data_IF_015126985067
#
_entry.id   IF_015126985067
#
_cell.length_a   1.000
_cell.length_b   1.000
_cell.length_c   1.000
_cell.angle_alpha   90.00
_cell.angle_beta   90.00
_cell.angle_gamma   90.00
#
_symmetry.space_group_name_H-M   'P 1'
#
loop_
_entity.id
_entity.type
_entity.pdbx_description
1 polymer ?
#
# COMPACT_ATOMS: atom_id res chain seq x y z
N UNK A 1 -4.36 8.67 13.79
CA UNK A 1 -3.44 7.75 13.63
C UNK A 1 -2.39 8.56 14.34
N UNK A 2 -1.91 7.81 15.74
CA UNK A 2 -0.55 8.58 16.20
C UNK A 2 0.23 7.94 15.10
N UNK A 3 0.92 9.59 14.88
CA UNK A 3 2.02 9.76 13.94
C UNK A 3 3.58 9.79 14.36
N UNK A 4 3.14 9.59 15.37
CA UNK A 4 5.02 9.21 16.68
C UNK A 4 5.87 8.02 16.73
N UNK A 5 5.43 7.09 15.55
CA UNK A 5 6.10 6.49 15.75
C UNK A 5 5.95 5.82 14.58
N UNK A 6 5.35 6.57 13.39
CA UNK A 6 5.83 5.61 11.94
C UNK A 6 7.35 5.35 11.81
N UNK A 7 7.44 4.42 11.29
CA UNK A 7 8.52 3.51 10.37
C UNK A 7 8.21 3.73 9.61
N UNK A 8 9.95 3.86 8.62
CA UNK A 8 10.04 4.30 7.18
C UNK A 8 9.13 3.29 6.48
N UNK A 9 9.01 1.61 6.50
CA UNK A 9 8.22 1.04 6.40
C UNK A 9 6.15 1.28 6.42
N UNK A 10 5.47 2.23 7.33
CA UNK A 10 4.66 2.29 7.22
C UNK A 10 4.73 3.88 6.19
N UNK A 11 5.54 4.61 5.95
CA UNK A 11 5.62 5.50 4.94
C UNK A 11 5.57 4.90 3.79
N UNK A 12 6.28 3.95 3.21
CA UNK A 12 6.22 3.69 2.28
C UNK A 12 4.48 2.52 1.89
N UNK A 13 3.72 2.31 3.13
CA UNK A 13 2.95 1.56 2.74
C UNK A 13 1.46 2.52 2.88
N UNK A 14 2.01 3.80 3.57
CA UNK A 14 1.16 5.13 2.93
C UNK A 14 1.53 5.26 1.34
N UNK A 15 2.69 5.65 0.94
CA UNK A 15 2.94 6.22 -0.28
C UNK A 15 2.17 4.87 -1.23
N UNK A 16 2.07 3.64 -1.20
CA UNK A 16 1.57 2.76 -1.79
C UNK A 16 -0.05 2.57 -2.15
N UNK A 17 -0.21 2.71 -0.83
CA UNK A 17 -2.19 3.40 -0.08
C UNK A 17 -2.07 4.51 -1.02
N UNK A 18 -1.61 5.70 -0.94
CA UNK A 18 -1.91 6.91 -2.13
C UNK A 18 -2.17 6.78 -3.38
N UNK A 19 -0.70 5.96 -3.85
CA UNK A 19 -0.79 5.75 -5.38
C UNK A 19 -1.63 4.98 -5.86
N UNK A 20 -2.21 3.94 -5.08
CA UNK A 20 -3.43 2.97 -5.81
C UNK A 20 -5.02 3.78 -5.28
N UNK A 21 -5.01 4.56 -4.16
CA UNK A 21 -6.36 5.07 -4.33
C UNK A 21 -6.42 6.05 -5.52
N UNK A 22 -5.23 6.85 -5.58
CA UNK A 22 -5.41 7.86 -6.88
C UNK A 22 -5.79 6.98 -8.36
N UNK A 23 -5.66 5.83 -8.18
CA UNK A 23 -5.96 5.32 -9.61
C UNK A 23 -7.01 4.79 -9.32
N UNK A 24 -8.23 4.30 -8.54
CA UNK A 24 -9.14 3.84 -8.11
C UNK A 24 -9.53 3.28 -6.84
N UNK A 25 -9.90 3.04 -5.74
CA UNK A 25 -9.92 1.97 -4.54
C UNK A 25 -10.65 0.60 -5.39
N UNK A 26 -11.57 0.40 -6.28
CA UNK A 26 -12.24 -0.32 -6.47
C UNK A 26 -11.17 -1.14 -7.33
N UNK A 27 -10.09 -1.01 -7.74
CA UNK A 27 -9.22 -2.03 -8.52
C UNK A 27 -7.97 -2.65 -7.62
N UNK A 28 -7.64 -3.93 -8.71
CA UNK A 28 -6.89 -5.06 -8.16
C UNK A 28 -5.50 -4.03 -8.42
N UNK A 29 -4.46 -4.55 -8.16
CA UNK A 29 -2.95 -4.13 -8.23
C UNK A 29 -2.17 -4.98 -8.29
N UNK A 30 -1.44 -5.33 -8.77
CA UNK A 30 -0.35 -6.92 -8.66
C UNK A 30 1.32 -6.05 -8.14
N UNK A 31 1.50 -6.11 -7.67
CA UNK A 31 3.12 -5.80 -6.71
C UNK A 31 3.80 -4.55 -8.27
N UNK A 32 3.78 -5.30 -9.27
CA UNK A 32 4.61 -4.50 -10.46
C UNK A 32 3.64 -3.19 -10.60
N UNK A 33 2.26 -3.32 -10.46
CA UNK A 33 1.58 -1.84 -10.95
C UNK A 33 1.87 -1.16 -9.49
N UNK A 34 1.81 -1.79 -8.10
CA UNK A 34 1.72 -1.07 -6.87
C UNK A 34 3.26 -0.34 -6.87
N UNK A 35 4.47 -0.92 -7.66
CA UNK A 35 6.19 -0.29 -7.35
C UNK A 35 5.65 0.99 -9.01
N UNK A 36 4.95 0.44 -10.08
CA UNK A 36 5.09 1.64 -10.89
C UNK A 36 4.28 3.15 -10.66
N UNK A 37 3.04 2.51 -9.29
CA UNK A 37 2.46 3.83 -9.43
C UNK A 37 2.49 4.78 -7.91
N UNK A 38 3.41 4.25 -7.35
CA UNK A 38 4.55 4.80 -6.68
C UNK A 38 5.72 5.94 -7.15
N UNK A 39 6.60 4.80 -7.85
CA UNK A 39 7.15 5.83 -8.63
C UNK A 39 6.82 6.64 -9.74
N UNK A 40 5.42 6.59 -9.97
CA UNK A 40 4.46 7.79 -10.99
C UNK A 40 4.67 8.91 -9.75
N UNK A 41 4.17 8.42 -8.86
CA UNK A 41 3.94 10.15 -7.62
C UNK A 41 5.09 10.18 -6.98
N UNK A 42 6.59 9.79 -7.15
CA UNK A 42 7.60 10.35 -6.42
C UNK A 42 8.31 11.15 -8.10
N UNK A 43 7.71 10.91 -9.24
CA UNK A 43 8.64 10.67 -10.41
C UNK A 43 9.96 10.49 -10.91
N UNK A 44 9.97 9.68 -9.43
CA UNK A 44 11.46 8.30 -9.50
C UNK A 44 11.05 7.48 -10.21
N UNK A 45 12.16 7.06 -11.12
CA UNK A 45 12.05 4.94 -11.72
C UNK A 45 12.77 4.19 -10.43
N UNK A 46 12.26 3.33 -10.10
CA UNK A 46 13.41 2.82 -8.99
C UNK A 46 13.45 2.89 -7.47
N UNK A 47 12.70 4.00 -7.20
CA UNK A 47 12.32 4.78 -5.76
C UNK A 47 11.60 3.64 -4.88
N UNK A 48 11.03 3.04 -4.89
CA UNK A 48 10.39 2.12 -4.69
C UNK A 48 11.08 0.74 -4.30
N UNK A 49 11.59 0.50 -5.18
CA UNK A 49 12.98 -0.58 -5.22
C UNK A 49 13.69 -0.53 -4.30
N UNK A 50 14.24 0.62 -4.40
CA UNK A 50 14.89 1.07 -3.54
C UNK A 50 14.83 1.08 -2.03
N UNK A 51 13.95 1.15 -1.78
CA UNK A 51 13.44 1.11 -0.11
C UNK A 51 13.21 0.04 -0.19
N UNK A 52 12.64 -1.30 -0.96
CA UNK A 52 12.35 -2.50 -0.78
C UNK A 52 13.49 -3.45 -0.05
N UNK A 53 14.76 -2.77 -0.73
CA UNK A 53 16.00 -3.06 -0.84
C UNK A 53 16.49 -2.51 0.54
N UNK A 54 16.25 -2.17 1.00
CA UNK A 54 16.79 -1.32 2.30
C UNK A 54 16.23 -1.75 3.67
N UNK A 55 15.41 -2.50 2.93
CA UNK A 55 13.99 -2.87 4.09
C UNK A 55 14.21 -4.43 4.37
N UNK A 56 14.85 -5.22 3.39
CA UNK A 56 15.21 -6.34 3.12
C UNK A 56 13.82 -7.11 2.96
N UNK A 57 13.04 -6.58 2.62
CA UNK A 57 11.30 -7.28 2.64
C UNK A 57 10.62 -6.85 0.53
N UNK A 58 9.71 -7.89 0.80
CA UNK A 58 8.86 -7.72 -0.42
C UNK A 58 7.63 -6.82 -0.42
N UNK A 59 7.04 -6.36 -1.79
CA UNK A 59 5.86 -5.49 -1.46
C UNK A 59 4.78 -6.82 -1.06
N UNK A 60 4.71 -7.67 -0.86
CA UNK A 60 3.55 -8.68 0.02
C UNK A 60 3.95 -8.65 0.89
N UNK A 61 5.18 -8.60 1.65
CA UNK A 61 5.30 -8.82 3.55
C UNK A 61 4.97 -6.98 3.95
N UNK A 62 5.18 -6.08 2.95
CA UNK A 62 4.60 -4.76 3.92
C UNK A 62 3.63 -4.71 3.72
N UNK A 63 2.58 -4.93 2.43
CA UNK A 63 1.09 -5.03 2.32
C UNK A 63 0.67 -5.84 3.31
N UNK A 64 1.23 -7.33 3.67
CA UNK A 64 0.55 -8.32 4.96
C UNK A 64 0.59 -7.60 6.19
N UNK A 65 1.30 -6.64 6.55
CA UNK A 65 1.66 -5.74 7.88
C UNK A 65 0.55 -5.20 7.88
N UNK A 66 0.15 -4.67 6.67
CA UNK A 66 -1.32 -3.06 6.83
C UNK A 66 -1.98 -3.91 6.72
N UNK A 67 -3.56 -2.83 7.19
CA UNK A 67 -4.72 -3.03 7.24
C UNK A 67 -5.58 -2.64 6.19
N UNK A 68 -4.55 -2.35 5.54
CA UNK A 68 -5.32 -0.93 4.80
C UNK A 68 -5.33 -1.84 2.82
N UNK A 69 -5.02 -2.83 2.85
CA UNK A 69 -4.58 -3.53 1.87
C UNK A 69 -5.08 -5.45 1.99
N UNK A 70 -5.77 -5.84 1.06
CA UNK A 70 -6.47 -7.42 1.37
C UNK A 70 -5.80 -7.87 0.15
N UNK A 71 -5.44 -9.24 0.37
CA UNK A 71 -5.02 -9.65 -0.63
C UNK A 71 -6.11 -10.72 -1.51
N UNK A 72 -6.26 -10.44 -2.78
CA UNK A 72 -7.13 -10.92 -3.70
C UNK A 72 -6.96 -12.04 -4.52
N UNK A 73 -5.42 -12.43 -4.42
CA UNK A 73 -5.22 -13.51 -5.34
C UNK A 73 -3.69 -13.47 -5.46
N UNK A 74 -2.96 -14.34 -5.91
CA UNK A 74 -1.54 -14.54 -5.85
C UNK A 74 -0.93 -13.54 -6.56
N UNK A 75 -0.37 -12.72 -5.56
CA UNK A 75 0.72 -11.34 -5.75
C UNK A 75 -0.69 -10.33 -6.86
N UNK A 76 -1.74 -10.34 -6.12
CA UNK A 76 -2.84 -8.97 -6.80
C UNK A 76 -3.08 -8.62 -5.01
N UNK A 77 -3.31 -7.31 -5.09
CA UNK A 77 -3.58 -6.95 -4.15
C UNK A 77 -4.99 -6.06 -4.17
N UNK A 78 -6.48 -5.69 -3.24
CA UNK A 78 -6.95 -4.67 -3.23
C UNK A 78 -6.95 -3.56 -1.80
N UNK A 79 -7.07 -2.46 -2.15
CA UNK A 79 -7.67 -1.59 -1.51
C UNK A 79 -8.66 -1.86 -0.56
N UNK A 80 -8.51 -1.97 1.10
CA UNK A 80 -9.35 -1.78 1.79
C UNK A 80 -10.03 -0.56 2.17
N UNK A 81 -11.70 -0.48 1.66
CA UNK A 81 -11.66 0.91 1.90
C UNK A 81 -11.89 1.23 3.48
N UNK A 82 -11.75 2.66 4.05
CA UNK A 82 -11.62 2.94 5.17
C UNK A 82 -13.38 2.99 5.27
N UNK A 83 -14.25 2.39 5.10
CA UNK A 83 -15.72 1.93 5.76
C UNK A 83 -15.44 2.18 7.33
N UNK A 84 -15.43 3.67 7.47
CA UNK A 84 -15.80 3.85 9.06
C UNK A 84 -16.58 3.08 9.30
N UNK A 85 -16.32 2.04 10.95
CA UNK A 85 -17.03 1.26 11.51
C UNK A 85 -17.87 2.19 12.23
N UNK A 86 -19.22 1.87 11.47
CA UNK A 86 -20.16 2.70 12.15
C UNK A 86 -21.29 1.59 11.21
N UNK A 87 -21.18 0.55 11.38
CA UNK A 87 -22.57 -0.10 11.15
C UNK A 87 -22.79 -1.43 11.96
N UNK A 88 -23.40 -1.34 12.83
CA UNK A 88 -24.25 -2.22 13.82
C UNK A 88 -23.71 -1.71 15.17
N UNK A 89 -24.82 -1.27 15.96
CA UNK A 89 -26.21 -2.28 16.66
C UNK A 89 -27.31 -1.36 16.61
N UNK A 90 -28.04 -2.08 15.75
CA UNK A 90 -29.62 -1.72 16.52
C UNK A 90 -30.23 -1.50 17.98
#
# INVERSE_FOLDING_TARGET
MDLSHLTDEDMLIIDMYTACEMKGPDKTFTEPNILRHVDELYCCPGYTVSKLKEFDKSVCQLLSQSKDFQACGIGAWKLVPIVSSKKSKK
#
